data_IF_197556184343
#
_entry.id   IF_197556184343
#
_cell.length_a   1.000
_cell.length_b   1.000
_cell.length_c   1.000
_cell.angle_alpha   90.00
_cell.angle_beta   90.00
_cell.angle_gamma   90.00
#
_symmetry.space_group_name_H-M   'P 1'
#
loop_
_entity.id
_entity.type
_entity.pdbx_description
1 polymer ?
#
# COMPACT_ATOMS: atom_id res chain seq x y z
N UNK A 1 10.31 -12.83 -2.90
CA UNK A 1 11.25 -12.45 -2.05
C UNK A 1 10.43 -13.44 -0.71
N UNK A 2 10.89 -13.43 0.40
CA UNK A 2 10.58 -13.60 1.56
C UNK A 2 10.01 -12.78 2.93
N UNK A 3 9.33 -11.28 2.51
CA UNK A 3 9.42 -9.99 3.55
C UNK A 3 8.44 -10.45 4.66
N UNK A 4 7.32 -11.24 3.74
CA UNK A 4 6.38 -11.93 4.89
C UNK A 4 6.75 -12.62 5.77
N UNK A 5 6.17 -12.91 6.82
CA UNK A 5 6.69 -14.20 7.37
C UNK A 5 5.78 -15.59 7.31
N UNK A 6 6.51 -16.86 7.44
CA UNK A 6 5.62 -17.87 6.59
C UNK A 6 4.42 -18.36 7.51
N UNK A 7 4.25 -17.99 9.06
CA UNK A 7 2.54 -18.18 9.45
C UNK A 7 1.63 -16.75 8.60
N UNK A 8 1.76 -15.67 8.30
CA UNK A 8 1.01 -14.94 7.43
C UNK A 8 0.69 -15.49 6.01
N UNK A 9 2.29 -15.54 5.62
CA UNK A 9 2.01 -16.29 4.15
C UNK A 9 1.02 -17.46 3.60
N UNK A 10 0.94 -18.66 4.53
CA UNK A 10 0.01 -19.59 4.42
C UNK A 10 -1.27 -19.26 5.04
N UNK A 11 -1.85 -18.21 5.69
CA UNK A 11 -3.07 -18.10 6.44
C UNK A 11 -4.02 -17.75 5.02
N UNK A 12 -5.28 -18.49 5.29
CA UNK A 12 -5.87 -18.50 4.24
C UNK A 12 -6.98 -17.50 3.83
N UNK A 13 -7.10 -16.21 4.98
CA UNK A 13 -7.19 -14.96 4.60
C UNK A 13 -5.96 -13.96 4.45
N UNK A 14 -5.13 -14.43 3.91
CA UNK A 14 -4.38 -13.55 3.13
C UNK A 14 -3.96 -13.73 1.90
N UNK A 15 -3.89 -12.60 0.88
CA UNK A 15 -3.64 -12.87 -0.71
C UNK A 15 -2.29 -11.95 -0.94
N UNK A 16 -1.30 -12.17 -1.20
CA UNK A 16 0.18 -11.32 -1.08
C UNK A 16 0.93 -11.56 -2.51
N UNK A 17 1.02 -10.12 -2.65
CA UNK A 17 1.54 -9.56 -3.63
C UNK A 17 3.12 -9.07 -3.51
N UNK A 18 4.21 -9.79 -3.67
CA UNK A 18 5.40 -9.33 -3.48
C UNK A 18 5.70 -8.73 -5.08
N UNK A 19 7.08 -7.78 -5.16
CA UNK A 19 7.79 -7.53 -6.39
C UNK A 19 6.56 -6.56 -6.86
N UNK A 20 5.71 -6.27 -6.04
CA UNK A 20 4.59 -5.58 -7.27
C UNK A 20 4.89 -3.76 -6.97
N UNK A 21 4.34 -3.00 -7.70
CA UNK A 21 4.40 -2.14 -7.88
C UNK A 21 2.67 -1.18 -7.49
N UNK A 22 2.12 -0.84 -6.72
CA UNK A 22 0.99 -0.98 -6.34
C UNK A 22 0.17 0.29 -7.31
N UNK A 23 1.05 1.01 -7.99
CA UNK A 23 0.39 1.96 -8.79
C UNK A 23 -0.05 0.85 -10.22
N UNK A 24 0.28 -0.45 -10.23
CA UNK A 24 0.17 -1.43 -11.70
C UNK A 24 -0.78 -2.21 -10.63
N UNK A 25 -1.29 -2.25 -9.41
CA UNK A 25 -2.10 -3.30 -8.75
C UNK A 25 -3.47 -2.93 -9.24
N UNK A 26 -4.28 -4.26 -9.67
CA UNK A 26 -5.63 -3.75 -9.42
C UNK A 26 -6.22 -4.96 -9.38
N UNK A 27 -7.39 -4.61 -7.63
CA UNK A 27 -8.56 -5.48 -7.55
C UNK A 27 -9.10 -5.33 -8.67
N UNK A 28 -10.02 -6.66 -8.44
CA UNK A 28 -11.53 -6.61 -9.26
C UNK A 28 -12.49 -5.55 -8.44
N UNK A 29 -12.43 -5.33 -6.97
CA UNK A 29 -12.99 -4.20 -6.24
C UNK A 29 -12.34 -3.36 -5.69
N UNK A 30 -12.88 -2.59 -4.95
CA UNK A 30 -12.14 -1.48 -3.94
C UNK A 30 -12.40 -1.89 -2.70
N UNK A 31 -11.43 -1.93 -1.90
CA UNK A 31 -11.22 -2.68 -0.56
C UNK A 31 -11.75 -0.97 0.86
N UNK A 32 -12.84 -1.72 1.42
CA UNK A 32 -13.14 -0.70 2.62
C UNK A 32 -12.31 -0.08 3.42
N UNK A 33 -11.57 -0.47 3.53
CA UNK A 33 -10.49 -0.22 4.15
C UNK A 33 -8.94 -0.54 3.37
N UNK A 34 -8.31 0.86 3.78
CA UNK A 34 -6.92 1.00 3.36
C UNK A 34 -6.30 1.28 4.19
N UNK A 35 -4.39 0.55 4.49
CA UNK A 35 -3.62 1.09 5.20
C UNK A 35 -2.60 1.28 4.18
N UNK A 36 -1.51 2.55 4.66
CA UNK A 36 -0.27 2.56 3.71
C UNK A 36 0.82 2.98 4.33
N UNK A 37 1.66 1.87 4.65
CA UNK A 37 3.26 2.52 5.01
C UNK A 37 4.32 2.07 4.26
N UNK A 38 4.60 3.28 3.38
CA UNK A 38 5.54 3.14 2.71
C UNK A 38 6.79 3.81 2.88
N UNK A 39 7.79 3.41 2.35
CA UNK A 39 8.78 4.30 2.57
C UNK A 39 10.07 4.76 1.41
N UNK A 40 10.92 5.68 1.71
CA UNK A 40 11.50 6.37 0.23
C UNK A 40 10.55 6.22 -1.15
N UNK A 41 8.99 6.58 -0.99
CA UNK A 41 8.40 7.03 -1.52
C UNK A 41 7.30 8.37 -1.54
N UNK A 42 7.38 9.44 -2.15
CA UNK A 42 6.30 10.27 -1.95
C UNK A 42 4.68 9.43 -1.61
N UNK A 43 3.92 10.01 -1.16
CA UNK A 43 2.37 9.45 -0.89
C UNK A 43 1.94 9.83 -2.42
N UNK A 44 2.46 10.95 -2.55
CA UNK A 44 1.82 12.00 -3.47
C UNK A 44 2.16 11.35 -5.58
N UNK A 45 3.26 10.53 -5.12
CA UNK A 45 3.50 9.70 -6.49
C UNK A 45 2.63 7.88 -6.21
N UNK A 46 1.75 7.82 -5.62
CA UNK A 46 0.98 6.95 -5.35
C UNK A 46 -0.19 7.34 -5.32
N UNK A 47 -0.81 8.65 -4.82
CA UNK A 47 -1.61 9.13 -4.31
C UNK A 47 -3.37 8.30 -5.60
N UNK A 48 -3.27 8.60 -6.30
CA UNK A 48 -4.20 7.75 -7.65
C UNK A 48 -4.30 6.60 -7.12
N UNK A 49 -3.54 5.77 -6.94
CA UNK A 49 -3.70 4.19 -6.40
C UNK A 49 -3.98 4.34 -5.55
N UNK A 50 -3.52 4.98 -4.74
CA UNK A 50 -4.80 4.69 -3.13
C UNK A 50 -6.02 4.92 -3.21
N UNK A 51 -6.33 6.12 -4.36
CA UNK A 51 -7.86 6.55 -4.42
C UNK A 51 -8.33 5.39 -5.07
N UNK A 52 -7.92 4.68 -6.03
CA UNK A 52 -8.59 4.12 -6.73
C UNK A 52 -8.53 2.38 -6.21
N UNK A 53 -7.87 1.93 -5.21
CA UNK A 53 -7.74 0.99 -4.32
C UNK A 53 -8.57 0.87 -3.18
N UNK A 54 -9.43 2.27 -2.66
CA UNK A 54 -10.16 2.56 -1.44
C UNK A 54 -11.70 2.63 -1.81
N UNK A 55 -12.61 2.47 -1.10
CA UNK A 55 -14.05 2.72 -1.54
C UNK A 55 -14.42 3.86 -0.32
N UNK A 56 -13.71 3.35 0.96
CA UNK A 56 -14.70 4.00 2.13
C UNK A 56 -13.00 5.17 3.36
N UNK A 57 -12.53 3.94 4.29
CA UNK A 57 -11.98 4.48 5.24
C UNK A 57 -10.06 4.10 4.83
N UNK A 58 -9.32 4.98 5.11
CA UNK A 58 -7.77 5.09 4.77
C UNK A 58 -7.25 5.43 6.23
N UNK A 59 -5.75 4.79 6.16
CA UNK A 59 -4.85 5.21 7.65
C UNK A 59 -3.35 5.35 6.78
N UNK A 60 -3.28 6.24 7.02
CA UNK A 60 -1.97 6.55 6.36
C UNK A 60 -1.05 7.13 7.21
N UNK A 61 0.15 6.32 7.10
CA UNK A 61 1.36 6.58 8.08
C UNK A 61 2.01 7.76 7.25
N UNK A 62 1.78 8.60 7.74
CA UNK A 62 3.22 9.99 7.44
C UNK A 62 4.74 9.63 7.80
N UNK A 63 5.41 9.36 7.46
CA UNK A 63 6.57 9.45 8.07
C UNK A 63 7.39 10.64 7.87
N UNK A 64 7.52 11.48 9.08
CA UNK A 64 8.09 12.75 9.00
C UNK A 64 9.72 12.72 8.37
N UNK A 65 10.54 11.53 8.70
CA UNK A 65 11.90 11.23 7.64
C UNK A 65 11.44 11.24 5.91
N UNK A 66 10.30 11.32 5.87
CA UNK A 66 10.14 11.89 3.98
C UNK A 66 10.21 13.76 4.36
N UNK A 67 11.67 13.54 4.03
CA UNK A 67 11.49 15.19 3.50
C UNK A 67 10.72 15.72 2.20
N UNK A 68 9.97 16.63 2.82
CA UNK A 68 9.15 17.11 1.87
C UNK A 68 10.78 18.53 1.18
N UNK A 69 11.12 18.03 0.11
CA UNK A 69 11.64 18.69 -0.72
C UNK A 69 10.61 19.79 -1.87
N UNK A 70 10.54 20.97 -0.80
CA UNK A 70 9.89 21.55 -1.81
C UNK A 70 10.84 22.23 -2.98
N UNK A 71 10.20 22.19 -4.24
CA UNK A 71 10.56 23.11 -5.39
C UNK A 71 11.89 23.86 -5.64
#
# INVERSE_FOLDING_TARGET
SNQLHHSLREHTKVSIFEETDVREFKPQEPFELLTCDVSFISILQIIDAINRLTSKDMILLLNPSLKWEEP
#
